data_IF_722746532390
#
_entry.id   IF_722746532390
#
_cell.length_a   1.000
_cell.length_b   1.000
_cell.length_c   1.000
_cell.angle_alpha   90.00
_cell.angle_beta   90.00
_cell.angle_gamma   90.00
#
_symmetry.space_group_name_H-M   'P 1'
#
loop_
_entity.id
_entity.type
_entity.pdbx_description
1 polymer ?
#
# COMPACT_ATOMS: atom_id res chain seq x y z
N UNK A 1 -1.54 -5.11 20.45
CA UNK A 1 -1.41 -3.44 20.37
C UNK A 1 -2.38 -2.67 19.04
N UNK A 2 -3.23 -2.68 20.04
CA UNK A 2 -4.80 -1.93 19.19
C UNK A 2 -5.12 -0.76 19.44
N UNK A 3 -4.51 -0.28 18.37
CA UNK A 3 -4.67 1.41 18.05
C UNK A 3 -4.77 1.57 16.83
N UNK A 4 -6.12 1.50 16.29
CA UNK A 4 -6.66 2.38 14.80
C UNK A 4 -6.01 3.61 15.21
N UNK A 5 -5.13 4.21 15.26
CA UNK A 5 -4.55 5.23 14.66
C UNK A 5 -4.73 5.68 13.79
N UNK A 6 -5.40 6.86 13.03
CA UNK A 6 -5.71 7.25 12.17
C UNK A 6 -4.54 7.16 10.80
N UNK A 7 -4.60 6.31 10.01
CA UNK A 7 -3.48 6.52 9.23
C UNK A 7 -2.93 7.71 8.54
N UNK A 8 -1.39 8.05 8.38
CA UNK A 8 -0.82 9.56 8.31
C UNK A 8 -1.33 9.65 6.64
N UNK A 9 -1.04 11.00 6.33
CA UNK A 9 -1.67 11.59 4.84
C UNK A 9 -0.61 10.55 4.27
N UNK A 10 0.37 10.05 4.42
CA UNK A 10 1.38 9.75 3.48
C UNK A 10 1.20 8.48 3.41
N UNK A 11 1.03 7.91 4.40
CA UNK A 11 0.45 6.01 4.24
C UNK A 11 -1.08 6.57 3.64
N UNK A 12 -2.06 7.38 3.33
CA UNK A 12 -3.19 7.31 3.00
C UNK A 12 -3.00 7.82 1.02
N UNK A 13 -1.81 8.05 0.77
CA UNK A 13 -2.26 8.55 -0.63
C UNK A 13 -1.04 7.80 -1.19
N UNK A 14 -0.03 6.61 -0.25
CA UNK A 14 -0.20 5.22 -0.64
C UNK A 14 -0.41 4.41 -1.13
N UNK A 15 -1.93 4.16 -0.19
CA UNK A 15 -3.42 3.41 -0.51
C UNK A 15 -3.87 4.08 -1.86
N UNK A 16 -4.27 5.04 -1.45
CA UNK A 16 -4.83 5.72 -2.82
C UNK A 16 -3.84 5.10 -4.10
N UNK A 17 -2.44 5.56 -4.15
CA UNK A 17 -1.27 5.31 -5.02
C UNK A 17 -1.84 3.82 -5.40
N UNK A 18 -1.88 2.65 -4.57
CA UNK A 18 -1.85 1.26 -4.83
C UNK A 18 -3.04 0.87 -5.39
N UNK A 19 -5.06 1.77 -5.30
CA UNK A 19 -5.90 1.73 -5.43
C UNK A 19 -5.74 2.24 -7.40
N UNK A 20 -4.60 2.94 -7.66
CA UNK A 20 -4.70 3.23 -8.76
C UNK A 20 -3.73 2.73 -9.96
N UNK A 21 -3.39 1.37 -9.27
CA UNK A 21 -2.61 0.42 -9.97
C UNK A 21 -1.42 0.99 -10.19
N UNK A 22 -0.53 2.02 -9.64
CA UNK A 22 0.51 2.94 -9.54
C UNK A 22 1.40 2.31 -8.63
N UNK A 23 1.08 1.45 -7.94
CA UNK A 23 2.48 0.80 -7.06
C UNK A 23 2.93 -0.26 -7.24
N UNK A 24 4.20 -0.65 -7.26
CA UNK A 24 4.73 -1.62 -7.51
C UNK A 24 5.72 -2.30 -6.37
N UNK A 25 5.97 -3.57 -5.79
CA UNK A 25 6.30 -3.94 -4.81
C UNK A 25 7.41 -5.53 -4.90
N UNK A 26 8.27 -5.01 -4.76
CA UNK A 26 9.47 -6.17 -4.47
C UNK A 26 9.20 -7.56 -4.04
N UNK A 27 9.00 -8.92 -4.68
CA UNK A 27 8.91 -10.18 -3.84
C UNK A 27 9.70 -10.18 -2.93
N UNK A 28 9.67 -10.01 -1.36
CA UNK A 28 10.48 -10.11 -0.50
C UNK A 28 9.56 -9.94 1.08
N UNK A 29 10.50 -10.48 2.21
CA UNK A 29 9.44 -10.42 3.65
C UNK A 29 9.72 -9.17 4.40
N UNK A 30 10.31 -7.99 3.77
CA UNK A 30 10.28 -6.51 3.47
C UNK A 30 10.56 -6.03 2.17
N UNK A 31 9.56 -5.40 1.92
CA UNK A 31 9.33 -5.31 0.38
C UNK A 31 9.90 -3.88 0.15
N UNK A 32 10.36 -3.48 -0.81
CA UNK A 32 10.75 -2.25 -1.08
C UNK A 32 9.50 -1.76 -1.74
N UNK A 33 9.16 -0.68 -2.33
CA UNK A 33 7.65 0.38 -3.11
C UNK A 33 8.54 0.80 -3.54
N UNK A 34 7.46 0.97 -5.00
CA UNK A 34 7.76 2.27 -5.91
C UNK A 34 6.48 2.40 -6.62
N UNK A 35 6.46 4.32 -6.58
CA UNK A 35 5.50 4.50 -7.47
C UNK A 35 5.45 5.18 -8.23
N UNK A 36 4.80 4.74 -10.23
CA UNK A 36 5.10 5.36 -11.27
C UNK A 36 6.92 5.20 -11.51
N UNK A 37 6.84 3.76 -11.26
CA UNK A 37 8.66 3.62 -11.56
C UNK A 37 9.52 4.38 -10.78
N UNK A 38 9.20 5.26 -9.69
CA UNK A 38 10.39 5.66 -8.83
C UNK A 38 10.44 5.09 -7.52
N UNK A 39 11.18 5.28 -6.90
CA UNK A 39 11.75 4.30 -5.35
C UNK A 39 10.52 5.53 -4.60
N UNK A 40 9.57 4.54 -3.58
CA UNK A 40 9.36 5.35 -2.56
C UNK A 40 9.93 6.44 -1.77
N UNK A 41 9.53 7.27 -0.98
CA UNK A 41 10.37 8.17 -0.49
C UNK A 41 10.30 7.63 0.68
N UNK A 42 9.25 6.82 1.72
CA UNK A 42 8.91 6.35 2.95
C UNK A 42 8.37 4.76 2.77
N UNK A 43 9.39 4.33 2.56
CA UNK A 43 9.83 2.56 2.44
C UNK A 43 9.04 2.13 3.98
N UNK A 44 9.76 3.28 5.08
CA UNK A 44 9.82 2.71 6.34
C UNK A 44 7.72 2.36 6.29
N UNK A 45 7.02 3.35 6.28
CA UNK A 45 5.34 2.98 5.79
C UNK A 45 5.06 2.04 5.00
N UNK A 46 5.40 2.41 3.61
CA UNK A 46 5.26 1.00 2.68
C UNK A 46 5.08 0.14 3.56
N UNK A 47 6.26 -0.41 3.76
CA UNK A 47 6.40 -1.83 4.84
C UNK A 47 5.30 -1.71 5.85
N UNK A 48 5.02 -1.15 6.33
CA UNK A 48 3.93 -0.75 7.45
C UNK A 48 2.73 -1.60 7.40
N UNK A 49 2.01 -0.82 5.77
CA UNK A 49 1.25 -1.13 4.82
C UNK A 49 1.08 -2.69 4.03
N UNK A 50 1.77 -3.51 4.33
CA UNK A 50 2.22 -4.96 3.69
C UNK A 50 2.17 -6.02 5.29
N UNK A 51 3.29 -5.44 6.37
CA UNK A 51 2.70 -6.11 7.54
C UNK A 51 1.39 -5.63 8.04
N UNK A 52 0.79 -4.92 7.59
CA UNK A 52 -0.55 -4.66 8.13
C UNK A 52 -1.99 -5.35 7.18
N UNK A 53 -1.24 -6.03 6.18
CA UNK A 53 -2.42 -6.92 5.42
C UNK A 53 -3.18 -6.21 4.35
N UNK A 54 -2.45 -4.86 4.30
CA UNK A 54 -3.10 -3.48 3.67
C UNK A 54 -2.89 -3.95 2.16
N UNK A 55 -1.67 -3.83 1.90
CA UNK A 55 -1.22 -4.22 0.59
C UNK A 55 -0.89 -5.29 0.20
N UNK A 56 -0.68 -6.36 -0.85
CA UNK A 56 -0.15 -7.24 -0.89
C UNK A 56 0.23 -7.51 -2.79
N UNK A 57 1.19 -8.38 -3.20
CA UNK A 57 1.31 -8.34 -4.39
C UNK A 57 0.39 -9.27 -5.42
N UNK A 58 0.26 -8.26 -6.83
CA UNK A 58 -0.98 -9.26 -7.38
C UNK A 58 -0.76 -10.67 -7.75
N UNK A 59 0.28 -10.25 -7.61
CA UNK A 59 1.07 -12.26 -8.16
C UNK A 59 1.91 -12.71 -7.31
N UNK A 60 2.16 -13.93 -7.84
CA UNK A 60 3.60 -14.77 -7.44
C UNK A 60 4.72 -14.40 -8.42
N UNK A 61 5.72 -14.21 -8.05
CA UNK A 61 7.24 -14.28 -8.88
C UNK A 61 8.64 -14.82 -8.03
N UNK A 62 9.42 -15.17 -8.50
CA UNK A 62 10.51 -15.06 -7.65
C UNK A 62 11.04 -13.60 -7.04
N UNK A 63 12.35 -14.30 -5.88
CA UNK A 63 12.66 -12.70 -4.91
C UNK A 63 13.02 -11.58 -5.85
N UNK A 64 13.25 -10.65 -5.25
CA UNK A 64 13.71 -9.49 -5.68
C UNK A 64 13.06 -9.16 -7.31
N UNK A 65 12.31 -9.69 -7.55
CA UNK A 65 10.89 -9.34 -8.75
C UNK A 65 9.95 -8.20 -8.31
N UNK A 66 10.37 -7.17 -8.98
CA UNK A 66 8.98 -6.16 -8.95
C UNK A 66 7.58 -6.61 -9.44
N UNK A 67 6.25 -6.58 -8.55
CA UNK A 67 5.23 -6.50 -8.92
C UNK A 67 4.37 -5.58 -8.66
N UNK A 68 3.05 -5.81 -9.42
CA UNK A 68 2.44 -4.63 -9.12
C UNK A 68 1.34 -4.95 -7.66
N UNK A 69 1.37 -4.00 -7.06
CA UNK A 69 0.63 -4.16 -5.67
C UNK A 69 -0.86 -4.23 -5.89
N UNK A 70 -1.50 -4.29 -4.87
CA UNK A 70 -2.72 -4.53 -5.40
C UNK A 70 -3.47 -4.20 -3.50
N UNK A 71 -4.73 -3.56 -3.60
CA UNK A 71 -5.39 -3.64 -2.21
C UNK A 71 -5.97 -4.67 -1.74
N UNK A 72 -5.88 -5.13 -0.49
CA UNK A 72 -6.40 -6.02 0.50
C UNK A 72 -7.68 -5.72 0.46
N UNK A 73 -8.47 -6.57 0.87
CA UNK A 73 -10.06 -6.15 1.18
C UNK A 73 -10.24 -5.32 1.93
N UNK A 74 -9.29 -5.37 3.12
CA UNK A 74 -9.02 -4.42 4.28
C UNK A 74 -8.37 -3.18 4.25
N UNK A 75 -7.36 -3.36 3.33
CA UNK A 75 -6.75 -2.13 2.88
C UNK A 75 -7.65 -1.16 1.98
N UNK A 76 -8.67 -1.71 1.29
CA UNK A 76 -9.76 -0.85 0.48
C UNK A 76 -10.84 -0.55 1.13
N UNK A 77 -11.22 -0.98 2.40
CA UNK A 77 -12.28 -0.39 3.40
C UNK A 77 -11.96 0.95 3.98
N UNK A 78 -10.52 0.27 4.20
CA UNK A 78 -9.77 1.40 5.21
C UNK A 78 -9.49 2.34 4.64
N UNK A 79 -9.04 2.84 3.38
CA UNK A 79 -9.10 3.57 2.20
C UNK A 79 -10.31 4.67 2.17
N UNK A 80 -11.83 3.32 2.06
CA UNK A 80 -13.33 4.16 2.23
C UNK A 80 -13.63 5.00 3.24
N UNK A 81 -13.15 4.64 4.72
CA UNK A 81 -13.39 5.19 5.89
C UNK A 81 -12.56 6.38 5.79
N UNK A 82 -11.60 6.32 5.54
CA UNK A 82 -10.55 7.59 5.57
C UNK A 82 -10.72 8.58 4.28
N UNK A 83 -11.24 8.47 3.17
CA UNK A 83 -11.99 9.51 2.48
C UNK A 83 -13.18 10.18 2.99
N UNK A 84 -13.23 11.35 3.42
CA UNK A 84 -14.54 11.81 3.58
C UNK A 84 -15.00 11.60 2.09
N UNK A 85 -16.23 11.59 2.43
CA UNK A 85 -17.48 11.02 1.29
C UNK A 85 -17.63 12.54 0.93
N UNK A 86 -17.14 13.13 -0.33
CA UNK A 86 -16.91 14.24 -1.33
C UNK A 86 -18.71 13.88 -1.55
N UNK A 87 -19.39 14.01 -1.19
CA UNK A 87 -20.82 14.17 -1.39
C UNK A 87 -20.78 15.50 -1.49
N UNK A 88 -20.92 15.94 -3.20
CA UNK A 88 -21.71 16.80 -3.47
C UNK A 88 -21.85 16.73 -4.91
#
# INVERSE_FOLDING_TARGET
MTATDPLSHRALALLRATAAGRVELTCSSEPDFRVDNLPCCDQPAARLLVHAGLVEPATTAPFGHWLPAHLTTAGAELLALSTPSAAA
#
